data_IF_837031668300
#
_entry.id   IF_837031668300
#
_cell.length_a   1.000
_cell.length_b   1.000
_cell.length_c   1.000
_cell.angle_alpha   90.00
_cell.angle_beta   90.00
_cell.angle_gamma   90.00
#
_symmetry.space_group_name_H-M   'P 1'
#
loop_
_entity.id
_entity.type
_entity.pdbx_description
1 polymer ?
#
# COMPACT_ATOMS: atom_id res chain seq x y z
N UNK A 1 1.45 1.48 28.38
CA UNK A 1 3.05 1.76 26.90
C UNK A 1 2.40 2.43 26.34
N UNK A 2 3.45 3.48 25.90
CA UNK A 2 3.29 4.54 24.46
C UNK A 2 2.65 3.34 23.21
N UNK A 3 1.55 4.20 23.00
CA UNK A 3 1.15 3.51 21.58
C UNK A 3 2.66 3.45 20.31
N UNK A 4 2.69 2.45 19.54
CA UNK A 4 3.46 2.61 18.37
C UNK A 4 3.40 3.67 17.47
N UNK A 5 4.09 3.48 16.43
CA UNK A 5 4.01 4.27 15.06
C UNK A 5 3.14 3.62 14.35
N UNK A 6 2.64 4.58 13.23
CA UNK A 6 1.89 3.81 11.79
C UNK A 6 2.87 3.78 10.82
N UNK A 7 3.49 3.20 10.24
CA UNK A 7 4.09 3.25 9.41
C UNK A 7 3.73 3.13 8.19
N UNK A 8 4.00 4.50 7.09
CA UNK A 8 3.57 4.00 5.64
C UNK A 8 4.73 4.08 4.57
N UNK A 9 4.85 2.46 4.06
CA UNK A 9 5.70 2.92 2.75
C UNK A 9 4.94 3.38 1.41
N UNK A 10 5.44 4.39 1.06
CA UNK A 10 4.82 4.94 -0.17
C UNK A 10 3.65 6.21 0.21
N UNK A 11 4.15 6.53 1.01
CA UNK A 11 3.03 7.85 1.94
C UNK A 11 3.12 9.38 1.56
N UNK A 12 3.99 9.14 0.26
CA UNK A 12 4.65 10.68 0.41
C UNK A 12 3.28 10.99 -1.02
N UNK A 13 1.97 10.73 -1.35
CA UNK A 13 1.49 10.65 -2.24
C UNK A 13 0.20 9.84 -2.32
N UNK A 14 -1.14 10.11 -3.01
CA UNK A 14 -2.48 9.29 -3.15
C UNK A 14 -2.50 8.81 -1.97
N UNK A 15 -3.15 7.26 -1.85
CA UNK A 15 -3.64 6.58 -0.61
C UNK A 15 -2.66 6.66 0.24
N UNK A 16 -1.34 6.64 0.65
CA UNK A 16 -0.12 6.25 1.20
C UNK A 16 -0.56 7.75 2.10
N UNK A 17 -0.89 8.84 1.29
CA UNK A 17 -0.57 10.07 2.12
C UNK A 17 -2.04 10.49 2.94
N UNK A 18 -3.05 10.19 2.56
CA UNK A 18 -4.15 10.07 2.92
C UNK A 18 -4.27 9.24 4.27
N UNK A 19 -3.52 8.20 4.16
CA UNK A 19 -3.66 7.13 5.20
C UNK A 19 -2.86 7.46 6.42
N UNK A 20 -1.52 8.10 5.90
CA UNK A 20 -0.95 9.01 6.89
C UNK A 20 -1.64 10.12 7.38
N UNK A 21 -2.32 10.39 7.17
CA UNK A 21 -3.04 11.79 7.64
C UNK A 21 -3.85 11.25 8.42
N UNK A 22 -4.94 10.65 8.11
CA UNK A 22 -5.86 9.68 8.72
C UNK A 22 -5.51 9.16 10.01
N UNK A 23 -4.49 8.84 10.25
CA UNK A 23 -3.67 8.43 11.48
C UNK A 23 -3.16 9.86 12.06
N UNK A 24 -2.74 10.48 11.75
CA UNK A 24 -2.13 12.30 12.53
C UNK A 24 -3.41 12.99 12.88
N UNK A 25 -4.88 13.17 12.37
CA UNK A 25 -5.57 13.60 12.85
C UNK A 25 -6.11 12.91 13.78
N UNK A 26 -5.81 11.63 14.45
CA UNK A 26 -6.14 10.91 15.24
C UNK A 26 -4.82 11.10 16.41
N UNK A 27 -3.82 11.97 16.22
CA UNK A 27 -3.08 12.03 17.18
C UNK A 27 -1.75 11.18 17.24
N UNK A 28 -1.95 10.26 16.49
CA UNK A 28 -1.21 8.89 16.36
C UNK A 28 0.29 9.37 16.17
N UNK A 29 1.39 8.66 16.15
CA UNK A 29 2.90 9.39 15.32
C UNK A 29 2.86 8.61 13.88
N UNK A 30 3.25 9.04 13.23
CA UNK A 30 3.12 8.13 11.91
C UNK A 30 4.63 8.79 11.06
N UNK A 31 5.09 7.61 10.77
CA UNK A 31 6.50 7.96 9.70
C UNK A 31 6.28 6.94 8.33
N UNK A 32 6.03 8.46 7.59
CA UNK A 32 5.98 7.98 6.01
C UNK A 32 6.93 8.17 4.90
N UNK A 33 7.55 7.08 4.15
CA UNK A 33 7.99 7.01 2.97
C UNK A 33 7.93 7.61 1.95
N UNK A 34 9.33 8.20 0.83
CA UNK A 34 9.54 7.97 -0.22
C UNK A 34 10.80 7.64 -0.56
N UNK A 35 10.89 8.03 -2.16
CA UNK A 35 12.04 7.46 -2.73
C UNK A 35 13.39 9.02 -2.46
N UNK A 36 12.78 10.12 -2.12
CA UNK A 36 13.55 11.07 -2.34
C UNK A 36 12.99 11.50 -0.94
N UNK A 37 14.09 11.87 -0.14
CA UNK A 37 13.88 12.44 1.87
C UNK A 37 13.60 13.26 1.67
N UNK A 38 14.28 14.56 0.49
CA UNK A 38 13.61 15.94 0.64
C UNK A 38 12.37 16.20 0.60
N UNK A 39 11.19 15.47 -0.70
CA UNK A 39 10.16 15.16 -0.68
C UNK A 39 9.36 14.30 0.10
N UNK A 40 9.92 13.68 0.80
CA UNK A 40 9.49 12.50 1.83
C UNK A 40 9.32 13.69 3.62
N UNK A 41 10.43 14.57 3.68
CA UNK A 41 10.34 15.58 4.71
C UNK A 41 9.29 16.54 4.56
N UNK A 42 9.39 17.01 3.29
CA UNK A 42 8.10 17.95 2.89
C UNK A 42 6.92 18.01 3.08
N UNK A 43 6.67 16.83 2.96
CA UNK A 43 5.34 15.78 2.83
C UNK A 43 4.69 15.54 4.58
N UNK A 44 5.32 15.36 5.51
CA UNK A 44 5.75 15.35 6.91
C UNK A 44 5.51 16.33 7.53
N UNK A 45 5.96 17.50 7.18
CA UNK A 45 5.72 19.01 7.35
C UNK A 45 4.78 19.20 6.87
N UNK A 46 4.05 19.25 5.65
CA UNK A 46 2.86 20.01 5.26
C UNK A 46 1.95 19.08 6.30
N UNK A 47 2.05 17.57 6.49
CA UNK A 47 0.82 17.19 7.12
C UNK A 47 0.75 17.83 8.79
N UNK A 48 2.37 17.89 8.84
CA UNK A 48 1.53 18.87 10.31
C UNK A 48 2.28 17.09 11.66
N UNK A 49 1.61 17.79 12.57
CA UNK A 49 1.71 16.83 13.72
C UNK A 49 2.88 15.75 14.29
N UNK A 50 2.63 14.88 14.58
CA UNK A 50 3.90 13.62 14.79
C UNK A 50 4.45 12.59 13.61
N UNK A 51 4.56 13.80 12.65
CA UNK A 51 5.09 13.34 11.33
C UNK A 51 6.31 13.27 11.30
N UNK A 52 6.85 12.20 10.61
CA UNK A 52 8.43 12.13 10.68
C UNK A 52 8.47 11.22 9.04
N UNK A 53 9.23 12.28 7.63
CA UNK A 53 9.67 11.30 6.30
C UNK A 53 10.82 10.65 6.70
N UNK A 54 10.86 9.68 5.57
CA UNK A 54 12.28 9.02 5.76
C UNK A 54 12.21 8.59 3.90
N UNK A 55 13.83 8.59 3.32
CA UNK A 55 13.82 7.93 2.21
C UNK A 55 13.96 6.04 2.30
N UNK A 56 13.42 5.81 1.19
CA UNK A 56 12.99 4.30 1.29
C UNK A 56 12.27 3.91 -0.55
N UNK A 57 13.47 3.16 -1.02
CA UNK A 57 13.63 2.56 -2.17
C UNK A 57 13.51 1.41 -1.99
N UNK A 58 11.84 0.93 -2.54
CA UNK A 58 11.60 -0.59 -2.36
C UNK A 58 12.45 -1.37 -3.64
N UNK A 59 12.85 -0.93 -4.41
CA UNK A 59 13.83 -1.65 -5.74
C UNK A 59 15.06 -1.81 -4.92
N UNK A 60 15.58 -1.20 -3.64
CA UNK A 60 16.90 -1.51 -3.36
C UNK A 60 16.77 -2.55 -1.92
N UNK A 61 16.58 -3.56 -2.17
CA UNK A 61 15.74 -4.51 -0.70
C UNK A 61 17.41 -4.37 0.06
N UNK A 62 18.43 -4.45 -0.41
CA UNK A 62 19.64 -4.27 1.09
C UNK A 62 20.05 -2.99 1.15
N UNK A 63 18.92 -1.79 1.22
CA UNK A 63 19.15 -0.61 1.69
C UNK A 63 18.02 -0.52 2.75
N UNK A 64 16.97 -1.57 2.61
CA UNK A 64 15.92 -1.23 3.60
C UNK A 64 16.08 -1.11 4.92
N UNK A 65 16.94 -2.30 5.41
CA UNK A 65 16.94 -2.26 6.65
C UNK A 65 17.36 -0.91 7.41
N UNK A 66 18.60 -0.32 6.67
CA UNK A 66 19.29 0.77 7.33
C UNK A 66 18.62 1.79 7.52
N UNK A 67 17.51 2.00 5.76
CA UNK A 67 16.86 2.91 6.32
C UNK A 67 15.74 3.00 7.55
N UNK A 68 15.02 1.80 7.76
CA UNK A 68 14.73 1.58 8.82
C UNK A 68 14.99 1.87 10.31
N UNK A 69 16.14 1.70 10.46
CA UNK A 69 17.15 1.38 11.85
C UNK A 69 16.28 2.15 12.81
N UNK A 70 16.32 3.50 12.83
CA UNK A 70 15.48 4.71 13.53
C UNK A 70 14.11 4.72 13.83
N UNK A 71 13.39 3.51 13.28
CA UNK A 71 12.02 3.83 13.94
C UNK A 71 11.69 2.68 14.87
N UNK A 72 11.14 3.14 15.94
CA UNK A 72 10.56 2.89 17.26
C UNK A 72 9.70 1.69 17.25
N UNK A 73 8.92 1.77 17.91
CA UNK A 73 7.70 0.15 18.07
C UNK A 73 6.75 0.62 16.72
N UNK A 74 5.79 -0.22 16.48
CA UNK A 74 5.30 0.16 15.44
C UNK A 74 3.64 -0.87 15.84
N UNK A 75 2.66 -0.01 15.63
CA UNK A 75 1.05 -0.78 15.67
C UNK A 75 0.31 -1.28 14.58
N UNK A 76 1.00 -0.26 13.28
CA UNK A 76 0.20 -0.59 12.26
C UNK A 76 1.86 -0.19 10.78
N UNK A 77 1.73 -1.03 10.06
CA UNK A 77 2.16 -1.24 8.67
C UNK A 77 1.93 -0.96 7.76
N UNK A 78 1.77 0.19 6.86
CA UNK A 78 1.09 0.31 5.33
C UNK A 78 1.85 0.13 4.61
N UNK A 79 1.69 -1.05 3.74
CA UNK A 79 2.59 -1.33 2.39
C UNK A 79 1.64 -0.56 1.35
N UNK A 80 1.99 0.44 0.70
CA UNK A 80 1.35 0.67 -0.35
C UNK A 80 2.04 1.63 -1.56
N UNK A 81 3.60 1.58 -1.68
CA UNK A 81 3.86 1.90 -2.56
C UNK A 81 4.30 0.98 -4.10
N UNK A 82 3.97 1.42 -5.20
CA UNK A 82 4.14 0.89 -6.13
C UNK A 82 4.48 1.87 -7.56
N UNK A 83 5.52 1.38 -8.11
CA UNK A 83 5.41 1.96 -9.46
C UNK A 83 4.39 1.47 -10.89
N UNK A 84 4.19 2.29 -11.24
CA UNK A 84 3.04 2.53 -12.38
C UNK A 84 3.76 2.17 -13.82
N UNK A 85 3.48 0.83 -14.55
CA UNK A 85 4.24 0.58 -15.72
C UNK A 85 3.25 0.00 -16.13
N UNK A 86 3.49 0.11 -17.97
CA UNK A 86 2.58 -0.82 -18.79
C UNK A 86 3.55 -1.53 -19.75
N UNK A 87 3.30 -2.97 -19.57
CA UNK A 87 3.83 -3.93 -19.82
C UNK A 87 3.20 -5.21 -20.58
N UNK A 88 3.58 -5.34 -21.86
CA UNK A 88 2.86 -6.43 -23.05
C UNK A 88 3.72 -7.52 -23.12
N UNK A 89 3.31 -8.19 -23.28
CA UNK A 89 4.29 -9.63 -23.92
C UNK A 89 5.42 -8.97 -25.36
N UNK A 90 4.11 -8.29 -26.17
CA UNK A 90 4.79 -8.36 -27.24
C UNK A 90 5.83 -6.83 -27.06
N UNK A 91 5.70 -6.16 -26.10
CA UNK A 91 6.40 -5.04 -25.88
C UNK A 91 6.76 -4.79 -24.29
N UNK A 92 7.65 -6.28 -24.29
CA UNK A 92 8.19 -6.08 -23.09
C UNK A 92 9.67 -5.60 -22.17
N UNK A 93 9.42 -4.82 -21.29
CA UNK A 93 10.66 -4.07 -20.99
C UNK A 93 10.97 -5.06 -19.63
N UNK A 94 12.03 -5.50 -19.75
CA UNK A 94 12.22 -6.76 -18.64
C UNK A 94 12.97 -6.02 -17.64
N UNK A 95 13.64 -5.07 -17.83
CA UNK A 95 14.08 -3.99 -16.84
C UNK A 95 12.71 -3.29 -15.99
N UNK A 96 12.31 -2.87 -16.46
CA UNK A 96 10.93 -2.38 -15.42
C UNK A 96 10.10 -3.81 -15.01
N UNK A 97 9.59 -4.74 -15.42
CA UNK A 97 9.29 -6.02 -15.24
C UNK A 97 9.75 -6.58 -13.33
N UNK A 98 11.62 -6.55 -13.52
CA UNK A 98 12.31 -6.98 -12.66
C UNK A 98 12.08 -6.23 -11.41
N UNK A 99 11.92 -4.70 -11.85
CA UNK A 99 11.80 -3.31 -10.77
C UNK A 99 10.63 -3.61 -10.45
N UNK A 100 9.93 -3.96 -10.61
CA UNK A 100 7.94 -3.96 -10.29
C UNK A 100 8.05 -5.49 -9.39
N UNK A 101 8.54 -6.34 -10.21
CA UNK A 101 8.81 -7.66 -8.96
C UNK A 101 9.38 -7.02 -8.23
N UNK A 102 10.61 -6.94 -7.98
CA UNK A 102 11.76 -6.03 -6.60
C UNK A 102 10.59 -5.61 -5.60
N UNK A 103 10.39 -4.51 -6.56
CA UNK A 103 9.58 -3.22 -5.37
C UNK A 103 8.89 -4.28 -4.70
N UNK A 104 7.44 -5.17 -5.25
CA UNK A 104 6.08 -5.74 -4.53
C UNK A 104 6.58 -6.77 -3.84
N UNK A 105 7.02 -8.01 -4.44
CA UNK A 105 7.79 -9.19 -3.65
C UNK A 105 8.53 -9.16 -2.90
N UNK A 106 9.86 -8.66 -3.55
CA UNK A 106 10.74 -8.88 -2.32
C UNK A 106 11.00 -7.42 -1.19
N UNK A 107 11.33 -6.31 -1.82
CA UNK A 107 10.90 -5.17 -0.88
C UNK A 107 10.04 -5.24 0.10
N UNK A 108 8.46 -5.60 -0.12
CA UNK A 108 7.61 -5.69 0.83
C UNK A 108 8.00 -6.58 1.94
N UNK A 109 8.49 -8.05 1.57
CA UNK A 109 9.17 -9.03 2.62
C UNK A 109 9.80 -8.10 2.98
N UNK A 110 10.91 -7.55 2.70
CA UNK A 110 12.20 -6.87 3.73
C UNK A 110 11.88 -6.00 4.21
N UNK A 111 10.76 -5.22 4.04
CA UNK A 111 10.31 -4.30 5.35
C UNK A 111 9.53 -4.62 6.77
N UNK A 112 8.79 -6.12 6.20
CA UNK A 112 8.51 -6.64 7.07
C UNK A 112 9.45 -7.29 7.95
N UNK A 113 10.41 -7.96 6.95
CA UNK A 113 11.71 -8.80 7.64
C UNK A 113 12.46 -7.45 8.62
N UNK A 114 12.35 -6.54 8.46
CA UNK A 114 13.21 -5.16 9.06
C UNK A 114 12.74 -4.90 10.18
N UNK A 115 11.00 -4.59 10.00
CA UNK A 115 10.62 -3.95 11.40
C UNK A 115 10.09 -5.49 12.40
N UNK A 116 10.38 -6.51 11.80
CA UNK A 116 9.72 -7.81 12.97
C UNK A 116 10.15 -7.64 13.92
N UNK A 117 11.26 -7.20 14.55
CA UNK A 117 11.65 -6.86 15.87
C UNK A 117 10.62 -5.81 16.50
N UNK A 118 10.34 -4.73 15.98
CA UNK A 118 9.40 -3.77 16.72
C UNK A 118 7.84 -4.07 16.58
N UNK A 119 7.29 -5.14 15.80
CA UNK A 119 5.78 -5.18 16.00
C UNK A 119 5.77 -6.03 17.64
N UNK A 120 4.56 -5.27 17.66
CA UNK A 120 3.92 -6.61 19.00
C UNK A 120 2.70 -7.37 18.71
N UNK A 121 2.44 -8.09 19.29
CA UNK A 121 1.48 -9.61 19.65
C UNK A 121 0.12 -8.72 18.54
N UNK A 122 0.10 -7.28 19.26
CA UNK A 122 -1.65 -6.38 18.70
C UNK A 122 -1.33 -5.56 17.30
N UNK A 123 -0.07 -5.83 16.76
CA UNK A 123 0.00 -5.05 15.30
C UNK A 123 -0.42 -5.58 14.20
N UNK A 124 -0.53 -4.69 13.37
CA UNK A 124 -0.92 -5.17 12.19
C UNK A 124 -0.36 -4.77 11.14
N UNK A 125 -0.36 -5.48 9.76
CA UNK A 125 0.52 -5.72 8.74
C UNK A 125 -1.24 -5.14 7.59
N UNK A 126 -1.05 -4.31 6.14
CA UNK A 126 -1.65 -3.94 5.40
C UNK A 126 -0.95 -3.82 4.07
N UNK A 127 -1.23 -4.85 3.20
CA UNK A 127 -0.47 -4.77 1.58
C UNK A 127 -1.65 -4.57 0.82
N UNK A 128 -0.65 -3.44 0.10
CA UNK A 128 -1.59 -2.65 -1.12
C UNK A 128 -1.26 -3.71 -2.28
N UNK A 129 -3.12 -5.24 -3.05
CA UNK A 129 -2.55 -5.50 -3.99
C UNK A 129 -3.16 -4.36 -4.61
N UNK A 130 -3.96 -4.59 -5.61
CA UNK A 130 -5.01 -4.53 -7.15
C UNK A 130 -5.91 -5.19 -7.65
N UNK A 131 -6.87 -4.80 -8.28
CA UNK A 131 -7.51 -5.93 -9.29
C UNK A 131 -7.63 -6.24 -10.13
N UNK A 132 -6.31 -5.59 -10.99
CA UNK A 132 -5.55 -6.20 -12.28
C UNK A 132 -5.23 -7.76 -12.19
N UNK A 133 -5.25 -8.23 -10.93
CA UNK A 133 -5.25 -10.03 -10.61
C UNK A 133 -6.41 -10.39 -10.78
N UNK A 134 -7.41 -9.94 -10.59
CA UNK A 134 -8.68 -10.65 -11.39
C UNK A 134 -9.36 -10.49 -12.49
N UNK A 135 -8.95 -8.98 -12.76
CA UNK A 135 -9.36 -8.15 -13.94
C UNK A 135 -8.58 -7.50 -14.64
N UNK A 136 -7.27 -8.33 -15.38
CA UNK A 136 -6.18 -8.21 -16.05
C UNK A 136 -6.43 -7.27 -17.38
N UNK A 137 -5.71 -6.78 -18.18
CA UNK A 137 -6.04 -5.64 -18.98
C UNK A 137 -4.82 -5.44 -20.15
N UNK A 138 -4.99 -5.34 -20.93
CA UNK A 138 -3.76 -5.36 -22.03
C UNK A 138 -2.46 -4.20 -21.74
N UNK A 139 -1.36 -4.64 -20.92
CA UNK A 139 -0.70 -3.76 -20.58
C UNK A 139 -0.18 -3.96 -19.07
N UNK A 140 -0.92 -5.04 -18.56
CA UNK A 140 -1.02 -5.16 -17.27
C UNK A 140 -0.18 -6.62 -16.27
N UNK A 141 0.14 -7.04 -17.55
CA UNK A 141 1.06 -8.53 -17.14
C UNK A 141 1.65 -8.61 -16.03
N UNK A 142 2.86 -7.61 -15.66
CA UNK A 142 3.67 -7.73 -14.63
C UNK A 142 2.37 -6.83 -13.50
N UNK A 143 1.47 -5.94 -13.78
CA UNK A 143 0.94 -5.70 -12.32
C UNK A 143 -0.18 -6.89 -12.31
N UNK A 144 -0.38 -7.14 -12.90
CA UNK A 144 -1.18 -8.69 -12.65
C UNK A 144 -0.66 -10.08 -11.61
N UNK A 145 0.26 -9.85 -11.77
CA UNK A 145 1.42 -11.23 -11.47
C UNK A 145 1.64 -10.53 -10.24
N UNK A 146 2.29 -9.27 -9.99
CA UNK A 146 3.04 -8.81 -8.77
C UNK A 146 1.63 -8.96 -7.43
N UNK A 147 0.23 -8.27 -7.95
CA UNK A 147 -0.64 -8.06 -7.39
C UNK A 147 -1.50 -9.97 -7.13
N UNK A 148 -1.21 -10.71 -7.55
CA UNK A 148 -1.24 -11.97 -7.45
C UNK A 148 -0.71 -12.70 -6.45
N UNK A 149 0.82 -12.33 -6.59
CA UNK A 149 2.01 -12.37 -5.77
C UNK A 149 1.79 -12.02 -4.67
N UNK A 150 0.82 -11.02 -3.92
CA UNK A 150 0.21 -10.24 -3.15
C UNK A 150 -0.73 -11.46 -1.83
N UNK A 151 -1.25 -11.97 -2.84
CA UNK A 151 -2.25 -12.88 -1.84
C UNK A 151 -1.26 -14.54 -1.21
N UNK A 152 -0.26 -15.05 -2.05
CA UNK A 152 0.40 -15.65 -1.13
C UNK A 152 1.26 -15.33 -0.28
N UNK A 153 1.58 -14.41 -0.60
CA UNK A 153 2.48 -13.26 0.72
C UNK A 153 1.65 -12.83 1.92
N UNK A 154 0.36 -12.82 1.83
CA UNK A 154 -0.29 -12.37 2.92
C UNK A 154 -0.80 -13.50 3.25
N UNK A 155 -1.13 -14.97 3.22
CA UNK A 155 -1.30 -16.26 3.42
C UNK A 155 0.15 -16.65 4.13
N UNK A 156 1.17 -16.35 3.76
CA UNK A 156 2.00 -16.77 4.44
C UNK A 156 2.24 -15.86 5.60
N UNK A 157 2.40 -14.93 5.39
CA UNK A 157 2.57 -13.61 6.71
C UNK A 157 1.64 -13.88 7.87
N UNK A 158 0.52 -14.23 7.65
CA UNK A 158 -0.57 -13.90 8.47
C UNK A 158 -0.60 -15.41 9.28
N UNK A 159 0.48 -16.39 8.62
CA UNK A 159 0.57 -17.34 9.83
C UNK A 159 2.22 -17.26 10.10
N UNK A 160 2.57 -17.35 9.42
CA UNK A 160 4.08 -16.78 10.29
C UNK A 160 4.79 -16.17 11.31
N UNK A 161 3.94 -14.93 11.17
CA UNK A 161 3.74 -13.52 12.32
C UNK A 161 2.45 -13.89 13.54
N UNK A 162 1.97 -14.78 13.39
CA UNK A 162 0.72 -14.87 14.17
C UNK A 162 1.63 -14.30 15.75
N UNK A 163 0.83 -13.69 16.55
CA UNK A 163 -0.42 -13.18 16.34
C UNK A 163 -0.49 -11.98 16.05
N UNK A 164 0.55 -11.52 15.03
CA UNK A 164 0.59 -10.04 14.15
C UNK A 164 -0.49 -10.65 13.14
N UNK A 165 -1.33 -9.24 12.94
CA UNK A 165 -2.30 -10.02 11.95
C UNK A 165 -1.34 -9.01 10.55
N UNK A 166 -1.74 -9.93 9.54
CA UNK A 166 -1.45 -9.50 7.80
C UNK A 166 -2.73 -9.48 7.01
N UNK A 167 -3.29 -8.25 6.50
CA UNK A 167 -4.29 -8.45 5.78
C UNK A 167 -3.93 -7.89 4.29
N UNK A 168 -4.58 -8.36 3.20
CA UNK A 168 -3.97 -7.46 2.05
C UNK A 168 -5.69 -6.66 1.45
N UNK A 169 -5.24 -4.96 0.53
CA UNK A 169 -6.82 -4.33 0.55
C UNK A 169 -5.99 -4.62 -1.42
N UNK A 170 -7.25 -4.21 -2.05
CA UNK A 170 -7.07 -4.33 -3.44
C UNK A 170 -8.13 -3.21 -4.35
N UNK A 171 -8.01 -2.07 -4.18
CA UNK A 171 -8.62 -1.23 -4.38
C UNK A 171 -9.46 -1.48 -6.23
N UNK A 172 -10.22 -1.29 -6.36
CA UNK A 172 -10.33 -0.90 -7.99
C UNK A 172 -9.66 0.79 -8.46
N UNK A 173 -10.82 1.23 -9.00
CA UNK A 173 -10.79 2.36 -9.53
C UNK A 173 -10.84 3.70 -8.95
N UNK A 174 -10.22 3.92 -7.97
CA UNK A 174 -10.35 5.55 -7.35
C UNK A 174 -10.19 6.36 -7.36
N UNK A 175 -11.81 6.55 -8.17
CA UNK A 175 -11.79 7.82 -9.12
C UNK A 175 -11.06 9.74 -8.74
N UNK A 176 -11.33 9.83 -7.28
CA UNK A 176 -10.74 11.22 -6.77
C UNK A 176 -9.35 11.16 -6.38
N UNK A 177 -8.50 9.93 -6.67
CA UNK A 177 -7.42 9.87 -6.57
C UNK A 177 -6.30 10.95 -7.61
N UNK A 178 -5.60 11.23 -6.72
CA UNK A 178 -4.54 12.29 -8.31
C UNK A 178 -3.95 11.60 -9.56
N UNK A 179 -3.87 10.43 -9.61
CA UNK A 179 -3.79 9.47 -10.92
C UNK A 179 -5.29 9.37 -11.54
N UNK A 180 -6.04 9.20 -11.59
CA UNK A 180 -7.64 9.06 -11.66
C UNK A 180 -8.49 10.66 -11.98
N UNK A 181 -8.31 11.47 -11.07
CA UNK A 181 -8.91 12.74 -11.22
C UNK A 181 -8.61 13.52 -12.47
N UNK A 182 -7.83 13.43 -12.88
CA UNK A 182 -6.94 14.17 -13.80
C UNK A 182 -7.19 13.18 -15.89
N UNK A 183 -8.09 11.75 -15.43
CA UNK A 183 -8.21 11.33 -16.28
C UNK A 183 -9.77 12.14 -17.08
N UNK A 184 -10.03 12.06 -18.46
CA UNK A 184 -11.16 12.61 -19.47
C UNK A 184 -12.37 11.58 -18.68
N UNK A 185 -13.12 12.74 -18.44
CA UNK A 185 -14.47 11.77 -18.03
C UNK A 185 -15.16 10.46 -18.73
N UNK A 186 -15.12 10.71 -19.17
CA UNK A 186 -15.35 9.54 -20.70
C UNK A 186 -14.72 7.68 -20.38
N UNK A 187 -13.44 8.43 -20.14
CA UNK A 187 -12.95 6.98 -19.08
C UNK A 187 -13.13 6.64 -17.84
N UNK A 188 -13.84 7.70 -16.82
CA UNK A 188 -14.10 7.35 -15.81
C UNK A 188 -15.35 6.94 -15.92
N UNK A 189 -16.40 7.17 -16.66
CA UNK A 189 -17.81 6.80 -16.77
C UNK A 189 -16.93 5.09 -17.62
N UNK A 190 -16.36 4.74 -18.36
CA UNK A 190 -16.18 3.52 -18.95
C UNK A 190 -16.16 2.34 -17.76
N UNK A 191 -15.63 2.88 -16.63
CA UNK A 191 -15.28 2.41 -15.53
C UNK A 191 -16.20 2.00 -14.61
N UNK A 192 -16.59 3.37 -14.13
CA UNK A 192 -18.08 3.34 -13.62
C UNK A 192 -19.26 2.58 -13.80
N UNK A 193 -19.56 2.24 -15.05
CA UNK A 193 -20.18 1.86 -15.60
C UNK A 193 -20.16 0.28 -15.94
N UNK A 194 -19.11 -0.71 -15.25
CA UNK A 194 -18.85 -1.50 -14.99
C UNK A 194 -18.49 -2.49 -13.47
N UNK A 195 -18.88 -0.76 -12.88
CA UNK A 195 -19.31 -1.03 -11.23
C UNK A 195 -20.46 -1.48 -10.84
N UNK A 196 -21.05 -3.03 -10.06
CA UNK A 196 -22.52 -2.90 -9.90
C UNK A 196 -22.95 -1.88 -8.69
N UNK A 197 -22.57 -1.04 -7.98
CA UNK A 197 -22.76 -0.22 -7.00
C UNK A 197 -23.09 0.96 -7.77
N UNK A 198 -22.71 1.12 -9.50
CA UNK A 198 -22.80 2.44 -10.16
C UNK A 198 -21.73 3.58 -9.49
N UNK A 199 -20.74 3.41 -9.40
CA UNK A 199 -19.94 4.45 -8.62
C UNK A 199 -18.28 3.77 -8.51
N UNK A 200 -17.65 4.79 -8.98
CA UNK A 200 -16.08 4.68 -8.83
C UNK A 200 -15.69 4.56 -6.93
N UNK A 201 -14.70 3.34 -6.27
CA UNK A 201 -14.41 3.85 -5.00
C UNK A 201 -13.82 5.32 -4.67
N UNK A 202 -13.91 5.55 -4.01
CA UNK A 202 -13.22 7.40 -3.34
C UNK A 202 -12.26 6.64 -2.39
N UNK A 203 -11.22 7.50 -2.29
CA UNK A 203 -9.76 7.80 -0.98
C UNK A 203 -10.35 6.99 -0.22
N UNK A 204 -12.03 7.49 0.60
CA UNK A 204 -12.19 7.93 1.71
C UNK A 204 -12.98 6.58 1.92
N UNK A 205 -13.34 5.93 1.22
CA UNK A 205 -13.59 4.29 1.12
C UNK A 205 -12.37 3.64 1.29
N UNK A 206 -11.35 3.75 0.60
CA UNK A 206 -10.31 2.84 0.83
C UNK A 206 -9.80 3.33 1.93
N UNK A 207 -9.55 4.52 2.50
CA UNK A 207 -8.91 4.16 3.96
C UNK A 207 -9.56 3.70 5.10
N UNK A 208 -10.88 4.27 5.11
CA UNK A 208 -12.24 3.69 5.98
C UNK A 208 -11.70 1.94 6.05
N UNK A 209 -11.64 1.12 4.89
CA UNK A 209 -11.17 -0.38 4.82
C UNK A 209 -9.74 -0.13 5.13
N UNK A 210 -8.75 0.23 4.72
CA UNK A 210 -7.41 0.01 5.46
C UNK A 210 -7.70 0.05 6.96
N UNK A 211 -8.25 1.43 7.65
CA UNK A 211 -8.72 1.39 8.82
C UNK A 211 -9.27 0.28 9.85
N UNK A 212 -9.97 -0.28 9.04
CA UNK A 212 -11.00 -1.32 9.12
C UNK A 212 -9.98 -2.64 9.35
N UNK A 213 -8.84 -3.33 8.17
CA UNK A 213 -8.41 -4.28 8.22
C UNK A 213 -7.54 -4.17 9.53
N UNK A 214 -6.87 -3.01 10.00
CA UNK A 214 -5.86 -2.76 10.47
C UNK A 214 -5.90 -2.45 12.61
N UNK A 215 -7.41 -2.18 12.04
CA UNK A 215 -7.72 -1.88 13.05
C UNK A 215 -8.98 -2.93 14.09
N UNK A 216 -9.27 -4.08 13.23
CA UNK A 216 -10.15 -4.85 13.82
C UNK A 216 -9.44 -6.27 14.51
N UNK A 217 -9.24 -6.42 15.51
CA UNK A 217 -8.39 -7.79 15.81
C UNK A 217 -8.71 -9.25 15.58
N UNK A 218 -10.12 -9.51 14.87
CA UNK A 218 -10.69 -10.67 14.03
C UNK A 218 -10.52 -10.32 13.39
N UNK A 219 -9.50 -9.86 12.15
CA UNK A 219 -9.65 -10.02 10.62
C UNK A 219 -8.04 -10.12 10.63
N UNK A 220 -7.59 -11.33 9.66
CA UNK A 220 -6.59 -11.71 9.74
C UNK A 220 -6.82 -12.75 8.50
N UNK A 221 -5.29 -12.74 7.33
CA UNK A 221 -5.09 -13.46 6.29
C UNK A 221 -6.49 -13.07 4.80
N UNK A 222 -6.71 -12.09 5.08
CA UNK A 222 -8.05 -11.49 4.42
C UNK A 222 -7.61 -10.71 3.37
N UNK A 223 -7.94 -10.97 2.02
CA UNK A 223 -7.89 -10.44 0.54
C UNK A 223 -9.81 -10.02 0.40
N UNK A 224 -9.23 -8.23 0.72
CA UNK A 224 -10.00 -6.98 0.55
C UNK A 224 -9.94 -6.73 -0.53
N UNK A 225 -11.52 -6.61 -1.45
CA UNK A 225 -11.64 -5.83 -2.72
C UNK A 225 -12.49 -4.36 -2.38
N UNK A 226 -12.02 -3.50 -2.94
CA UNK A 226 -12.64 -1.92 -2.63
C UNK A 226 -13.07 -1.39 -3.72
N UNK A 227 -13.68 -1.65 -4.46
CA UNK A 227 -14.02 -1.76 -6.01
C UNK A 227 -15.61 -1.32 -6.53
N UNK A 228 -16.39 -1.37 -5.63
CA UNK A 228 -17.82 -1.42 -6.28
C UNK A 228 -18.27 -2.76 -6.91
N UNK A 229 -17.92 -3.95 -6.68
CA UNK A 229 -18.18 -4.74 -7.17
C UNK A 229 -18.05 -4.66 -8.83
N UNK A 230 -16.80 -4.37 -8.94
CA UNK A 230 -16.48 -4.14 -10.42
C UNK A 230 -16.57 -5.55 -11.40
N UNK A 231 -17.48 -5.02 -12.45
CA UNK A 231 -17.00 -6.64 -13.33
C UNK A 231 -16.12 -6.83 -14.48
#
# INVERSE_FOLDING_TARGET
>A
MNAGAVVVIGGTGGLGREIAKHYLDRGREVVLSGRDLARAAAVATELGGKSRGIALDLTRPHEIGAALAGIGPVDHLVLSGIDRGANTVDDYDVVQGVSLATQKLVGYVEVVHALRPRLSDTSSILVFGGQARLRPYPGSTMVSTVNGGVIGMVRTLSVELAPVRVNSIHPGIVGDSPFWADKPAQVLEAFRSGTLTGALATMADVVGATTFLLENPSVNGVDLAVDGGWR
#
